data_IF_166933818909
#
_entry.id   IF_166933818909
#
_cell.length_a   1.000
_cell.length_b   1.000
_cell.length_c   1.000
_cell.angle_alpha   90.00
_cell.angle_beta   90.00
_cell.angle_gamma   90.00
#
_symmetry.space_group_name_H-M   'P 1'
#
loop_
_entity.id
_entity.type
_entity.pdbx_description
1 polymer ?
#
# COMPACT_ATOMS: atom_id res chain seq x y z
N UNK A 1 -2.93 -45.34 5.82
CA UNK A 1 -2.17 -44.96 6.94
C UNK A 1 -2.22 -43.35 6.30
N UNK A 2 -2.79 -42.70 6.59
CA UNK A 2 -4.08 -41.96 6.00
C UNK A 2 -3.08 -40.30 6.90
N UNK A 3 -2.27 -40.05 6.51
CA UNK A 3 -2.65 -38.42 7.04
C UNK A 3 -3.11 -37.48 6.11
N UNK A 4 -4.13 -36.51 5.91
CA UNK A 4 -4.38 -35.65 5.38
C UNK A 4 -4.65 -34.35 6.76
N UNK A 5 -3.73 -33.39 7.18
CA UNK A 5 -4.22 -32.21 7.27
C UNK A 5 -2.77 -31.16 7.29
N UNK A 6 -2.31 -30.62 5.82
CA UNK A 6 -1.70 -29.59 5.43
C UNK A 6 -2.94 -28.69 5.46
N UNK A 7 -3.47 -28.10 6.37
CA UNK A 7 -4.15 -26.64 6.14
C UNK A 7 -3.67 -25.83 5.39
N UNK A 8 -3.59 -25.31 4.39
CA UNK A 8 -3.12 -24.48 3.54
C UNK A 8 -4.69 -23.74 3.59
N UNK A 9 -3.94 -22.61 4.43
CA UNK A 9 -5.07 -21.08 4.75
C UNK A 9 -4.48 -20.65 3.30
N UNK A 10 -6.07 -20.51 2.97
CA UNK A 10 -6.30 -19.82 1.75
C UNK A 10 -5.63 -18.58 1.75
N UNK A 11 -4.90 -18.44 1.12
CA UNK A 11 -3.93 -16.21 1.48
C UNK A 11 -5.29 -16.15 0.53
N UNK A 12 -5.73 -15.31 1.55
CA UNK A 12 -7.32 -14.62 0.78
C UNK A 12 -6.27 -12.92 0.85
N UNK A 13 -5.51 -13.09 -0.07
CA UNK A 13 -5.02 -12.12 -0.77
C UNK A 13 -5.54 -12.24 -2.04
N UNK A 14 -7.10 -10.76 -2.64
CA UNK A 14 -7.62 -11.11 -3.86
C UNK A 14 -6.55 -10.89 -4.50
N UNK A 15 -6.16 -12.04 -5.58
CA UNK A 15 -5.31 -11.76 -6.62
C UNK A 15 -4.61 -10.16 -6.85
N UNK A 16 -4.11 -9.36 -6.68
CA UNK A 16 -3.31 -8.52 -8.21
C UNK A 16 -2.68 -9.16 -8.26
N UNK A 17 -2.63 -9.27 -9.83
CA UNK A 17 -1.83 -9.97 -10.78
C UNK A 17 -0.26 -9.77 -9.98
N UNK A 18 0.79 -11.11 -10.29
CA UNK A 18 1.80 -11.23 -9.51
C UNK A 18 2.33 -10.14 -10.16
N UNK A 19 2.22 -10.03 -11.86
CA UNK A 19 2.83 -9.16 -12.91
C UNK A 19 2.65 -7.68 -12.24
N UNK A 20 1.83 -7.04 -11.49
CA UNK A 20 1.65 -5.93 -10.94
C UNK A 20 2.49 -5.70 -9.40
N UNK A 21 3.15 -6.52 -9.25
CA UNK A 21 4.04 -6.02 -7.78
C UNK A 21 5.17 -5.73 -8.27
N UNK A 22 5.80 -4.36 -7.04
CA UNK A 22 6.63 -3.78 -7.90
C UNK A 22 7.79 -4.00 -6.96
N UNK A 23 7.62 -4.07 -5.74
CA UNK A 23 8.27 -4.49 -3.98
C UNK A 23 7.30 -5.58 -3.32
N UNK A 24 8.15 -5.85 -2.61
CA UNK A 24 7.37 -6.91 -1.66
C UNK A 24 8.69 -7.01 -0.52
N UNK A 25 8.43 -6.87 0.66
CA UNK A 25 9.20 -7.13 2.26
C UNK A 25 8.87 -7.86 2.97
N UNK A 26 7.60 -8.58 2.35
CA UNK A 26 6.36 -9.94 3.39
C UNK A 26 5.31 -8.81 4.00
N UNK A 27 5.69 -7.55 4.65
CA UNK A 27 4.59 -6.57 5.43
C UNK A 27 4.24 -5.43 4.24
N UNK A 28 4.42 -4.59 3.70
CA UNK A 28 4.95 -3.79 2.67
C UNK A 28 4.67 -4.45 1.34
N UNK A 29 3.55 -4.04 0.73
CA UNK A 29 3.62 -4.00 -1.18
C UNK A 29 3.48 -3.00 -1.83
N UNK A 30 4.09 -2.68 -2.20
CA UNK A 30 4.06 -1.25 -3.39
C UNK A 30 3.48 -2.42 -5.14
N UNK A 31 2.45 -1.89 -5.93
CA UNK A 31 1.77 -2.19 -6.61
C UNK A 31 1.69 -1.49 -7.44
N UNK A 32 1.58 -1.24 -8.74
CA UNK A 32 1.11 -1.32 -10.15
C UNK A 32 -0.44 -0.91 -10.10
N UNK A 33 -1.02 -0.04 -10.55
CA UNK A 33 -2.20 -0.04 -10.99
C UNK A 33 -2.60 0.38 -12.64
N UNK A 34 -1.81 0.68 -13.19
CA UNK A 34 -1.83 1.00 -14.33
C UNK A 34 -2.66 0.05 -15.48
N UNK A 35 -3.24 0.71 -15.91
CA UNK A 35 -4.20 -0.85 -17.06
C UNK A 35 -5.19 -1.30 -16.41
N UNK A 36 -5.53 -1.34 -15.08
CA UNK A 36 -6.80 -1.20 -14.07
C UNK A 36 -7.84 -0.26 -14.37
N UNK A 37 -9.14 -1.13 -14.86
CA UNK A 37 -10.01 -0.34 -15.33
C UNK A 37 -10.72 0.47 -13.80
N UNK A 38 -10.72 1.73 -14.03
CA UNK A 38 -11.56 2.46 -12.88
C UNK A 38 -10.37 3.26 -11.44
N UNK A 39 -9.63 2.51 -12.02
CA UNK A 39 -7.99 3.02 -11.03
C UNK A 39 -7.89 4.69 -10.98
N UNK A 40 -7.68 5.12 -9.90
CA UNK A 40 -7.38 6.58 -9.73
C UNK A 40 -6.17 6.86 -9.79
N UNK A 41 -4.95 5.92 -9.38
CA UNK A 41 -3.64 5.75 -9.13
C UNK A 41 -3.19 5.32 -10.13
N UNK A 42 -1.69 5.50 -10.70
CA UNK A 42 -0.96 4.16 -11.63
C UNK A 42 -0.06 3.49 -10.51
N UNK A 43 -0.18 3.34 -9.45
CA UNK A 43 0.37 2.79 -7.80
C UNK A 43 0.41 2.74 -6.94
N UNK A 44 -0.15 1.97 -6.12
CA UNK A 44 -0.52 2.28 -4.38
C UNK A 44 0.47 1.37 -3.76
N UNK A 45 0.69 1.75 -2.59
CA UNK A 45 1.16 1.18 -1.33
C UNK A 45 0.56 0.63 -0.40
N UNK A 46 0.66 -0.70 0.31
CA UNK A 46 -0.51 -1.63 0.63
C UNK A 46 0.76 -1.98 2.25
N UNK A 47 -0.49 -2.08 3.23
CA UNK A 47 0.14 -2.89 4.42
C UNK A 47 -0.33 -4.29 4.35
N UNK A 48 -0.15 -5.20 4.45
CA UNK A 48 -0.56 -6.68 5.07
C UNK A 48 -1.27 -6.16 6.37
N UNK A 49 -2.29 -6.63 6.76
CA UNK A 49 -2.67 -6.91 8.36
C UNK A 49 -3.46 -8.39 8.10
N UNK A 50 -3.92 -8.38 9.76
CA UNK A 50 -4.77 -9.45 10.15
C UNK A 50 -6.05 -9.03 9.81
N UNK A 51 -6.62 -10.05 9.00
CA UNK A 51 -8.34 -9.43 8.50
C UNK A 51 -9.31 -8.62 9.71
N UNK A 52 -9.61 -7.98 8.91
CA UNK A 52 -10.86 -7.37 10.13
C UNK A 52 -12.39 -6.87 9.61
N UNK A 53 -13.02 -6.66 10.21
CA UNK A 53 -14.16 -5.88 9.78
C UNK A 53 -13.98 -4.79 8.96
N UNK A 54 -12.69 -3.71 9.45
CA UNK A 54 -12.42 -2.54 8.37
C UNK A 54 -11.39 -3.16 7.42
N UNK A 55 -10.74 -3.97 7.47
CA UNK A 55 -10.12 -4.66 6.30
C UNK A 55 -9.78 -6.00 5.82
N UNK A 56 -11.48 -6.23 5.47
CA UNK A 56 -11.46 -7.44 5.24
C UNK A 56 -10.84 -8.01 3.63
N UNK A 57 -9.85 -7.68 3.06
CA UNK A 57 -8.79 -8.00 2.24
C UNK A 57 -7.67 -8.07 2.93
N UNK A 58 -6.66 -8.40 4.05
CA UNK A 58 -5.96 -8.08 5.04
C UNK A 58 -5.07 -7.00 4.76
N UNK A 59 -5.53 -6.09 4.04
CA UNK A 59 -4.15 -4.73 3.49
C UNK A 59 -5.22 -3.75 4.12
N UNK A 60 -4.34 -3.09 4.16
CA UNK A 60 -4.45 -1.16 4.52
C UNK A 60 -3.82 -0.63 3.50
N UNK A 61 -4.97 0.35 3.37
CA UNK A 61 -3.85 1.34 2.02
C UNK A 61 -3.05 2.74 3.15
N UNK A 62 -1.76 2.78 2.68
CA UNK A 62 -0.52 3.54 2.98
C UNK A 62 -0.52 4.76 2.28
N UNK A 63 -0.57 4.39 0.93
CA UNK A 63 -0.34 5.30 -0.11
C UNK A 63 -0.63 5.51 -1.61
N UNK A 64 -0.34 6.04 -2.07
CA UNK A 64 -0.22 6.03 -4.14
C UNK A 64 0.79 6.80 -4.61
N UNK A 65 0.96 6.54 -5.76
CA UNK A 65 1.61 7.47 -6.83
C UNK A 65 0.62 7.83 -8.09
N UNK A 66 0.57 8.96 -8.65
CA UNK A 66 -0.07 8.98 -9.51
C UNK A 66 0.69 10.47 -10.96
N UNK A 67 0.51 10.01 -12.09
CA UNK A 67 0.51 11.38 -13.21
C UNK A 67 -0.62 12.34 -13.22
N UNK A 68 -0.23 13.46 -12.96
CA UNK A 68 -1.26 14.50 -13.11
C UNK A 68 -1.17 15.39 -14.56
N UNK A 69 -2.15 16.19 -14.57
CA UNK A 69 -2.41 16.97 -15.71
C UNK A 69 -0.82 18.02 -16.03
N UNK A 70 -0.39 18.18 -14.72
CA UNK A 70 0.77 19.41 -14.51
C UNK A 70 1.95 18.97 -14.95
N UNK A 71 2.15 17.31 -15.77
CA UNK A 71 2.89 16.53 -16.20
C UNK A 71 4.00 15.86 -15.27
N UNK A 72 3.45 16.20 -14.19
CA UNK A 72 4.68 15.46 -12.63
C UNK A 72 3.57 14.53 -12.19
N UNK A 73 4.68 13.62 -11.34
CA UNK A 73 4.41 12.78 -10.41
C UNK A 73 4.34 13.02 -9.08
N UNK A 74 2.78 12.74 -8.48
CA UNK A 74 2.67 12.87 -7.32
C UNK A 74 2.38 11.52 -6.33
N UNK A 75 3.40 11.86 -5.59
CA UNK A 75 2.94 10.66 -4.31
C UNK A 75 2.32 11.05 -3.09
N UNK A 76 1.66 10.41 -2.65
CA UNK A 76 0.80 10.64 -1.41
C UNK A 76 0.66 9.42 -0.61
N UNK A 77 1.25 9.50 0.65
CA UNK A 77 1.04 8.90 1.85
C UNK A 77 -0.59 9.40 2.57
N UNK A 78 -1.02 8.54 3.04
CA UNK A 78 -2.10 8.67 4.16
C UNK A 78 -1.88 9.69 5.29
N UNK A 79 -2.57 10.50 5.92
CA UNK A 79 -2.11 10.95 7.27
C UNK A 79 -1.98 9.92 8.32
N UNK A 80 -1.01 10.83 9.14
CA UNK A 80 -1.12 10.19 10.55
C UNK A 80 -1.84 10.20 11.61
N UNK A 81 -2.35 9.48 12.05
CA UNK A 81 -2.72 10.53 13.35
C UNK A 81 -1.69 11.25 14.31
N UNK A 82 -2.21 11.94 14.83
CA UNK A 82 -0.70 13.21 15.71
C UNK A 82 -1.57 12.19 17.28
N UNK A 83 -0.19 12.58 18.28
CA UNK A 83 -0.68 12.08 19.71
C UNK A 83 -1.83 12.68 20.06
N UNK A 84 -2.33 14.16 19.45
CA UNK A 84 -3.64 14.22 20.51
C UNK A 84 -5.16 13.90 19.62
N UNK A 85 -4.94 12.59 18.56
CA UNK A 85 -5.95 12.23 18.17
C UNK A 85 -6.51 12.55 16.31
N UNK A 86 -5.79 13.89 16.15
CA UNK A 86 -6.20 14.61 15.47
C UNK A 86 -5.77 13.75 14.02
N UNK A 87 -6.24 14.28 12.65
CA UNK A 87 -5.53 13.62 11.89
C UNK A 87 -5.16 14.65 10.75
N UNK A 88 -3.60 14.09 10.91
CA UNK A 88 -2.96 15.39 10.27
C UNK A 88 -2.72 15.40 8.68
N UNK A 89 -2.44 16.57 8.19
CA UNK A 89 -2.15 16.47 6.58
C UNK A 89 -1.70 15.48 6.19
N UNK A 90 -2.23 14.77 4.33
CA UNK A 90 -1.74 13.77 3.69
C UNK A 90 -0.33 13.96 3.66
N UNK A 91 1.24 13.68 3.60
CA UNK A 91 2.13 13.79 2.98
C UNK A 91 2.13 13.48 1.47
N UNK A 92 2.10 14.76 0.93
CA UNK A 92 2.76 14.95 -0.58
C UNK A 92 3.74 14.94 -1.03
N UNK A 93 4.35 14.46 -2.39
CA UNK A 93 5.47 14.72 -2.85
C UNK A 93 5.54 15.18 -4.19
N UNK A 94 6.01 15.78 -5.04
CA UNK A 94 6.00 15.97 -6.16
C UNK A 94 7.36 15.93 -6.68
N UNK A 95 7.22 14.75 -7.81
CA UNK A 95 8.39 14.85 -8.60
C UNK A 95 7.94 14.64 -10.07
N UNK A 96 9.89 14.84 -10.46
CA UNK A 96 9.72 14.50 -12.03
C UNK A 96 9.90 13.43 -13.05
N UNK A 97 9.65 12.16 -12.05
CA UNK A 97 9.66 10.88 -12.65
C UNK A 97 8.86 10.03 -11.68
N UNK A 98 8.63 8.78 -12.24
CA UNK A 98 7.59 8.13 -12.14
C UNK A 98 8.78 7.26 -10.77
N UNK A 99 10.00 7.18 -11.03
CA UNK A 99 10.92 6.00 -10.51
C UNK A 99 11.08 6.82 -9.03
N UNK A 100 10.84 8.05 -8.63
CA UNK A 100 11.19 8.72 -7.86
C UNK A 100 9.72 8.82 -6.60
N UNK A 101 9.03 8.70 -7.28
CA UNK A 101 7.27 9.06 -6.79
C UNK A 101 7.26 7.28 -6.12
N UNK A 102 7.68 6.63 -6.62
CA UNK A 102 7.59 5.04 -6.48
C UNK A 102 8.72 5.04 -5.02
N UNK A 103 10.26 5.39 -5.37
CA UNK A 103 11.14 5.30 -3.81
C UNK A 103 10.49 6.01 -2.72
N UNK A 104 10.40 7.14 -3.07
CA UNK A 104 9.36 7.82 -2.09
C UNK A 104 8.40 6.97 -0.94
N UNK A 105 7.52 6.58 -2.08
CA UNK A 105 6.44 5.64 -1.31
C UNK A 105 7.32 4.56 -0.39
N UNK A 106 8.26 3.97 -1.35
CA UNK A 106 8.52 2.61 -0.56
C UNK A 106 9.55 3.27 0.27
N UNK A 107 10.60 4.01 0.45
CA UNK A 107 11.16 4.63 1.67
C UNK A 107 10.54 5.28 2.91
N UNK A 108 9.18 5.64 2.82
CA UNK A 108 8.22 6.08 3.65
C UNK A 108 7.72 4.69 4.24
N UNK A 109 7.24 3.77 3.34
CA UNK A 109 6.68 2.29 4.12
C UNK A 109 6.35 2.49 5.43
N UNK A 110 7.08 2.15 6.21
CA UNK A 110 7.26 1.98 7.65
C UNK A 110 7.03 3.17 8.34
N UNK A 111 6.48 4.69 8.10
CA UNK A 111 6.02 5.34 8.55
C UNK A 111 5.38 5.14 9.75
N UNK A 112 4.10 4.09 9.49
CA UNK A 112 2.91 4.05 9.94
C UNK A 112 2.96 3.04 10.89
N UNK A 113 4.20 2.35 11.31
CA UNK A 113 4.34 1.17 12.19
C UNK A 113 4.48 1.69 13.94
N UNK A 114 5.19 2.64 13.99
CA UNK A 114 5.67 3.36 14.86
C UNK A 114 4.91 4.34 16.08
N UNK A 115 3.22 3.52 15.58
CA UNK A 115 1.96 4.67 16.42
C UNK A 115 1.31 3.74 17.32
N UNK A 116 1.86 1.84 17.11
CA UNK A 116 1.03 1.02 18.21
C UNK A 116 1.96 0.15 18.75
N UNK A 117 1.80 0.76 19.71
CA UNK A 117 3.02 0.14 21.32
C UNK A 117 1.85 1.33 22.08
N UNK A 118 0.68 0.93 22.34
CA UNK A 118 -0.15 0.58 23.90
C UNK A 118 -1.15 -0.34 23.86
#
# INVERSE_FOLDING_TARGET
MDTPDSRRSPGLLPELPRENILQDDGVHILVSTKGVEGSRSDGILLRRCAFSVTTPLGCEFLGQYRHLSDGLWHASMRSKRRDDGSIGPPQVGIYTTELDAMVNLWANRRSFDLGHRA
#
